data_IF_475999343871
#
_entry.id   IF_475999343871
#
_cell.length_a   1.000
_cell.length_b   1.000
_cell.length_c   1.000
_cell.angle_alpha   90.00
_cell.angle_beta   90.00
_cell.angle_gamma   90.00
#
_symmetry.space_group_name_H-M   'P 1'
#
loop_
_entity.id
_entity.type
_entity.pdbx_description
1 polymer ?
#
# COMPACT_ATOMS: atom_id res chain seq x y z
N UNK A 1 -20.64 -32.11 8.81
CA UNK A 1 -19.31 -31.13 8.53
C UNK A 1 -19.07 -29.97 9.15
N UNK A 2 -19.96 -28.79 8.99
CA UNK A 2 -20.14 -27.32 9.16
C UNK A 2 -20.04 -26.80 10.60
N UNK A 3 -20.22 -28.08 11.89
CA UNK A 3 -20.24 -27.81 12.95
C UNK A 3 -18.98 -27.88 13.29
N UNK A 4 -17.81 -28.78 13.15
CA UNK A 4 -16.50 -28.55 13.32
C UNK A 4 -15.86 -27.62 13.20
N UNK A 5 -16.35 -26.45 11.91
CA UNK A 5 -15.06 -25.33 11.76
C UNK A 5 -15.21 -24.37 12.69
N UNK A 6 -16.92 -24.50 13.65
CA UNK A 6 -16.50 -23.29 14.73
C UNK A 6 -16.10 -23.87 15.71
N UNK A 7 -16.38 -25.46 16.23
CA UNK A 7 -15.33 -25.44 17.46
C UNK A 7 -13.35 -25.54 17.43
N UNK A 8 -13.71 -26.12 15.71
CA UNK A 8 -12.10 -25.35 15.83
C UNK A 8 -11.51 -23.90 15.82
N UNK A 9 -12.11 -22.71 15.45
CA UNK A 9 -12.16 -21.59 15.58
C UNK A 9 -12.15 -21.14 16.76
N UNK A 10 -13.27 -21.33 17.70
CA UNK A 10 -13.36 -21.75 19.07
C UNK A 10 -12.19 -22.34 20.36
N UNK A 11 -11.64 -23.85 19.71
CA UNK A 11 -10.28 -23.86 20.04
C UNK A 11 -8.94 -23.04 19.70
N UNK A 12 -8.86 -22.75 18.52
CA UNK A 12 -7.77 -21.57 18.57
C UNK A 12 -7.64 -20.39 19.49
N UNK A 13 -9.02 -20.05 19.49
CA UNK A 13 -9.23 -18.60 20.62
C UNK A 13 -8.50 -18.90 22.33
N UNK A 14 -9.26 -20.46 22.58
CA UNK A 14 -8.79 -20.96 24.00
C UNK A 14 -7.33 -21.26 24.26
N UNK A 15 -6.29 -21.43 23.22
CA UNK A 15 -5.07 -21.84 23.18
C UNK A 15 -4.36 -20.34 23.15
N UNK A 16 -5.02 -19.25 24.22
CA UNK A 16 -4.49 -18.16 25.19
C UNK A 16 -3.31 -18.85 26.19
N UNK A 17 -2.06 -19.74 25.84
CA UNK A 17 -0.74 -19.50 26.61
C UNK A 17 -0.17 -18.73 26.33
N UNK A 18 0.46 -17.34 27.37
CA UNK A 18 1.26 -16.53 27.40
C UNK A 18 2.18 -16.31 26.07
N UNK A 19 1.63 -16.23 25.17
CA UNK A 19 2.92 -15.96 23.81
C UNK A 19 2.95 -14.15 24.65
N UNK A 20 3.93 -14.03 25.02
CA UNK A 20 4.20 -12.25 24.97
C UNK A 20 4.42 -12.01 23.83
N UNK A 21 3.60 -11.89 23.01
CA UNK A 21 3.25 -11.28 21.65
C UNK A 21 4.37 -9.96 21.05
N UNK A 22 4.82 -9.03 22.31
CA UNK A 22 5.72 -8.27 21.93
C UNK A 22 7.18 -8.59 22.54
N UNK A 23 8.19 -8.91 21.50
CA UNK A 23 9.55 -8.70 22.28
C UNK A 23 9.93 -7.43 22.33
N UNK A 24 9.81 -6.52 22.92
CA UNK A 24 10.77 -5.48 22.37
C UNK A 24 11.96 -5.64 22.80
N UNK A 25 12.96 -5.96 22.48
CA UNK A 25 14.25 -5.72 22.95
C UNK A 25 14.99 -4.44 22.70
N UNK A 26 15.10 -3.87 23.62
CA UNK A 26 15.74 -2.08 23.75
C UNK A 26 17.41 -2.60 23.22
N UNK A 27 17.69 -2.19 22.01
CA UNK A 27 19.31 -2.49 21.61
C UNK A 27 19.53 -0.77 21.96
N UNK A 28 20.04 -0.54 22.93
CA UNK A 28 20.63 0.87 22.69
C UNK A 28 21.73 0.97 22.40
N UNK A 29 21.97 -0.01 21.97
CA UNK A 29 23.57 0.32 21.56
C UNK A 29 23.65 0.08 19.89
N UNK A 30 22.30 -0.50 19.28
CA UNK A 30 22.04 -0.27 17.94
C UNK A 30 22.22 1.18 17.15
N UNK A 31 22.84 2.07 15.85
CA UNK A 31 21.84 2.94 15.70
C UNK A 31 20.88 2.62 14.18
N UNK A 32 20.46 1.25 14.30
CA UNK A 32 19.12 1.05 13.53
C UNK A 32 18.50 0.47 14.39
N UNK A 33 16.95 1.06 14.30
CA UNK A 33 15.87 0.87 14.53
C UNK A 33 14.96 0.08 13.51
N UNK A 34 14.44 -1.01 14.20
CA UNK A 34 14.08 -1.83 13.07
C UNK A 34 12.21 -2.25 13.60
N UNK A 35 11.21 -2.24 12.49
CA UNK A 35 9.62 -2.54 13.03
C UNK A 35 9.14 -3.71 12.32
N UNK A 36 8.79 -4.67 12.28
CA UNK A 36 7.96 -4.98 11.78
C UNK A 36 6.05 -5.03 11.82
N UNK A 37 5.60 -4.96 11.18
CA UNK A 37 4.17 -5.24 11.65
C UNK A 37 3.13 -6.14 10.23
N UNK A 38 2.53 -7.55 11.08
CA UNK A 38 2.23 -8.01 9.73
C UNK A 38 0.71 -8.30 10.24
N UNK A 39 -0.48 -7.71 9.44
CA UNK A 39 -2.11 -8.01 9.59
C UNK A 39 -2.39 -8.50 8.84
N UNK A 40 -2.97 -9.52 10.10
CA UNK A 40 -4.07 -10.78 8.86
C UNK A 40 -5.51 -10.15 9.19
N UNK A 41 -6.73 -10.12 7.77
CA UNK A 41 -8.11 -9.70 7.75
C UNK A 41 -8.71 -10.98 7.97
N UNK A 42 -9.44 -11.48 7.61
CA UNK A 42 -10.03 -12.69 7.07
C UNK A 42 -11.36 -11.99 7.25
N UNK A 43 -12.36 -12.30 6.10
CA UNK A 43 -14.10 -11.75 6.45
C UNK A 43 -14.39 -12.87 5.94
N UNK A 44 -16.05 -13.33 6.47
CA UNK A 44 -16.71 -14.56 6.46
C UNK A 44 -18.10 -14.26 6.55
N UNK A 45 -19.19 -14.37 5.03
CA UNK A 45 -20.07 -14.68 5.31
C UNK A 45 -20.94 -15.91 4.98
N UNK A 46 -21.61 -16.82 5.93
CA UNK A 46 -22.10 -18.25 5.34
C UNK A 46 -23.54 -18.37 6.11
N UNK A 47 -24.37 -18.80 5.34
CA UNK A 47 -25.68 -19.08 5.04
C UNK A 47 -26.02 -20.74 5.13
N UNK A 48 -27.38 -20.78 5.70
CA UNK A 48 -27.41 -21.91 5.33
C UNK A 48 -28.76 -22.53 4.18
N UNK A 49 -28.99 -23.23 3.93
CA UNK A 49 -29.66 -23.29 2.12
C UNK A 49 -31.11 -23.14 2.74
N UNK A 50 -31.84 -23.38 3.87
CA UNK A 50 -32.71 -22.86 4.14
C UNK A 50 -33.01 -21.17 4.95
N UNK A 51 -31.94 -20.22 4.71
CA UNK A 51 -32.14 -18.95 4.94
C UNK A 51 -33.26 -18.62 4.34
N UNK A 52 -34.09 -17.73 4.71
CA UNK A 52 -34.70 -16.90 3.71
C UNK A 52 -34.50 -15.50 3.33
N UNK A 53 -34.05 -14.82 4.72
CA UNK A 53 -33.46 -13.28 3.99
C UNK A 53 -32.73 -13.41 3.02
N UNK A 54 -32.04 -14.32 2.32
CA UNK A 54 -31.38 -13.99 1.29
C UNK A 54 -29.66 -14.01 1.68
N UNK A 55 -28.79 -14.01 0.82
CA UNK A 55 -27.08 -13.78 1.20
C UNK A 55 -26.45 -14.87 0.37
N UNK A 56 -24.89 -14.10 0.15
CA UNK A 56 -24.48 -15.10 -0.83
C UNK A 56 -23.38 -15.43 -0.06
N UNK A 57 -22.70 -16.96 0.43
CA UNK A 57 -21.62 -17.48 1.21
C UNK A 57 -20.33 -16.69 0.46
N UNK A 58 -19.49 -15.84 1.63
CA UNK A 58 -18.10 -15.38 0.92
C UNK A 58 -17.03 -15.63 1.77
N UNK A 59 -15.41 -15.59 1.54
CA UNK A 59 -14.41 -15.79 2.16
C UNK A 59 -13.89 -14.56 1.57
N UNK A 60 -13.37 -13.25 2.58
CA UNK A 60 -11.94 -12.82 2.29
C UNK A 60 -11.26 -12.30 2.91
N UNK A 61 -9.48 -12.65 2.37
CA UNK A 61 -8.75 -12.27 3.48
C UNK A 61 -8.23 -11.47 2.60
N UNK A 62 -7.58 -10.75 3.79
CA UNK A 62 -6.36 -9.45 3.04
C UNK A 62 -4.85 -9.49 4.11
N UNK A 63 -4.02 -9.87 3.93
CA UNK A 63 -2.40 -9.69 4.97
C UNK A 63 -1.67 -8.60 3.90
N UNK A 64 -0.93 -7.36 5.08
CA UNK A 64 -0.75 -6.75 5.07
C UNK A 64 0.97 -6.89 5.77
N UNK A 65 2.12 -6.71 5.37
CA UNK A 65 3.27 -6.84 5.77
C UNK A 65 4.27 -5.46 5.72
N UNK A 66 4.45 -4.64 6.66
CA UNK A 66 5.25 -3.43 6.91
C UNK A 66 6.47 -3.61 7.78
N UNK A 67 7.87 -3.25 7.24
CA UNK A 67 9.10 -3.89 7.32
C UNK A 67 9.65 -2.53 7.15
N UNK A 68 10.34 -1.58 8.52
CA UNK A 68 11.01 -0.79 8.44
C UNK A 68 12.39 -0.91 9.11
N UNK A 69 13.20 -0.48 8.65
CA UNK A 69 14.71 -0.28 8.86
C UNK A 69 15.44 1.29 8.86
N UNK A 70 15.63 1.85 10.00
CA UNK A 70 16.21 3.39 9.96
C UNK A 70 17.62 3.43 10.86
N UNK A 71 18.55 3.63 10.07
CA UNK A 71 20.00 3.76 10.90
C UNK A 71 19.81 5.59 10.69
N UNK A 72 20.18 6.10 11.85
CA UNK A 72 20.63 7.12 12.46
C UNK A 72 22.24 7.37 13.68
N UNK A 73 22.99 7.70 12.86
CA UNK A 73 24.58 8.51 13.40
C UNK A 73 24.80 9.31 12.90
N UNK A 74 25.14 10.39 13.93
CA UNK A 74 25.25 11.94 13.59
C UNK A 74 24.47 12.94 12.77
N UNK A 75 24.91 12.84 11.48
CA UNK A 75 23.93 13.67 10.21
C UNK A 75 23.65 12.73 9.48
N UNK A 76 23.84 11.67 9.42
CA UNK A 76 23.84 10.64 8.39
C UNK A 76 22.49 9.78 8.75
N UNK A 77 21.75 9.80 7.73
CA UNK A 77 20.55 8.66 8.10
C UNK A 77 20.13 7.67 6.86
N UNK A 78 19.49 6.37 7.08
CA UNK A 78 19.49 5.72 6.03
C UNK A 78 18.17 4.74 6.35
N UNK A 79 17.14 5.05 5.48
CA UNK A 79 15.52 4.50 5.64
C UNK A 79 15.57 3.86 4.76
N UNK A 80 15.17 2.76 5.15
CA UNK A 80 14.43 1.11 4.39
C UNK A 80 12.97 1.36 4.33
N UNK A 81 12.10 1.15 4.04
CA UNK A 81 10.57 0.37 3.90
C UNK A 81 10.04 -0.31 3.03
N UNK A 82 9.78 -1.23 3.45
CA UNK A 82 8.58 -2.85 2.18
C UNK A 82 7.35 -2.42 2.89
N UNK A 83 6.72 -2.37 2.11
CA UNK A 83 5.16 -2.57 2.09
C UNK A 83 4.71 -3.37 1.08
N UNK A 84 4.09 -4.57 1.53
CA UNK A 84 3.43 -5.48 1.11
C UNK A 84 1.95 -6.09 1.49
N UNK A 85 1.42 -5.90 0.27
CA UNK A 85 -0.61 -5.72 0.69
C UNK A 85 -1.11 -6.75 -0.43
N UNK A 86 -1.69 -7.69 0.21
CA UNK A 86 -2.76 -8.48 -0.59
C UNK A 86 -3.56 -9.01 -0.10
N UNK A 87 -4.38 -9.11 -1.11
CA UNK A 87 -6.39 -9.28 -0.22
C UNK A 87 -6.83 -10.00 -2.00
N UNK A 88 -8.01 -11.10 -1.59
CA UNK A 88 -8.87 -11.45 -2.57
C UNK A 88 -10.26 -11.68 -1.65
N UNK A 89 -11.15 -11.94 -2.56
CA UNK A 89 -12.86 -12.02 -1.41
C UNK A 89 -12.88 -13.22 -2.90
N UNK A 90 -13.32 -14.05 -2.39
CA UNK A 90 -14.51 -15.42 -3.23
C UNK A 90 -15.60 -15.18 -2.59
N UNK A 91 -16.57 -14.94 -3.48
CA UNK A 91 -18.28 -15.40 -3.51
C UNK A 91 -18.27 -16.96 -4.27
N UNK A 92 -19.63 -17.01 -3.48
CA UNK A 92 -20.06 -18.57 -3.76
C UNK A 92 -20.91 -18.38 -5.34
N UNK A 93 -20.34 -19.12 -6.54
CA UNK A 93 -20.41 -19.26 -7.94
C UNK A 93 -19.38 -18.37 -8.43
N UNK A 94 -18.93 -17.60 -8.01
CA UNK A 94 -17.59 -16.62 -8.60
C UNK A 94 -16.45 -16.86 -7.92
N UNK A 95 -14.84 -16.80 -9.06
CA UNK A 95 -13.83 -16.96 -8.96
C UNK A 95 -13.32 -16.35 -7.39
N UNK A 96 -11.63 -16.36 -7.31
CA UNK A 96 -11.60 -15.42 -6.15
C UNK A 96 -10.93 -14.18 -7.02
N UNK A 97 -11.40 -13.10 -6.42
CA UNK A 97 -11.30 -11.51 -6.91
C UNK A 97 -10.37 -10.63 -6.14
N UNK A 98 -9.09 -10.66 -6.84
CA UNK A 98 -8.38 -9.48 -6.04
C UNK A 98 -8.78 -8.08 -5.81
N UNK A 99 -8.38 -7.84 -4.16
CA UNK A 99 -9.42 -6.83 -3.55
C UNK A 99 -8.17 -5.72 -3.42
N UNK A 100 -6.97 -6.13 -3.31
CA UNK A 100 -5.97 -4.64 -2.84
C UNK A 100 -4.55 -5.96 -3.40
N UNK A 101 -3.86 -5.11 -3.70
CA UNK A 101 -2.69 -5.74 -4.31
C UNK A 101 -1.48 -4.22 -4.41
N UNK A 102 0.16 -4.59 -3.50
CA UNK A 102 0.89 -3.61 -3.65
C UNK A 102 2.20 -4.31 -3.38
N UNK A 103 3.25 -3.69 -4.17
CA UNK A 103 4.55 -3.91 -3.63
C UNK A 103 4.99 -2.74 -3.93
N UNK A 104 5.68 -2.12 -2.74
CA UNK A 104 6.51 -0.41 -2.48
C UNK A 104 7.71 -0.88 -1.60
N UNK A 105 8.64 -0.82 -2.08
CA UNK A 105 10.06 -0.62 -1.64
C UNK A 105 10.62 1.07 -1.81
N UNK A 106 10.89 1.24 -0.43
CA UNK A 106 11.75 2.54 -0.42
C UNK A 106 12.92 2.50 0.30
N UNK A 107 14.24 3.09 -0.47
CA UNK A 107 15.33 3.37 0.41
C UNK A 107 15.97 4.62 0.43
N UNK A 108 16.07 5.52 1.43
CA UNK A 108 16.51 6.39 1.30
C UNK A 108 17.74 7.15 2.09
N UNK A 109 18.81 7.59 1.72
CA UNK A 109 19.94 7.97 2.23
C UNK A 109 19.43 9.53 2.69
N UNK A 110 19.77 10.16 4.07
CA UNK A 110 19.64 11.22 4.50
C UNK A 110 20.81 12.00 4.86
N UNK A 111 20.75 13.18 4.67
CA UNK A 111 22.07 14.04 5.35
C UNK A 111 21.70 15.23 5.60
N UNK A 112 21.42 15.32 7.62
CA UNK A 112 21.07 16.38 8.27
C UNK A 112 22.19 17.84 8.49
N UNK A 113 20.91 18.81 7.85
CA UNK A 113 21.64 20.37 7.87
C UNK A 113 21.31 20.98 9.01
N UNK A 114 20.19 20.60 9.67
CA UNK A 114 19.99 21.42 11.10
C UNK A 114 19.27 20.26 11.66
N UNK A 115 17.81 21.05 12.38
CA UNK A 115 17.10 20.24 13.28
C UNK A 115 16.16 19.61 12.31
N UNK A 116 15.61 21.31 11.44
CA UNK A 116 14.22 20.88 10.81
C UNK A 116 14.43 20.26 9.03
N UNK A 117 15.99 20.56 8.49
CA UNK A 117 15.91 20.44 7.56
C UNK A 117 17.00 19.31 6.98
N UNK A 118 16.94 18.82 5.72
CA UNK A 118 18.26 17.29 5.48
C UNK A 118 18.02 17.40 4.14
N UNK A 119 19.01 16.94 3.49
CA UNK A 119 19.11 16.65 2.24
C UNK A 119 19.12 15.10 2.16
N UNK A 120 18.37 14.79 0.56
CA UNK A 120 18.55 13.36 0.69
C UNK A 120 18.40 12.67 -0.87
N UNK A 121 18.61 11.71 -1.00
CA UNK A 121 18.61 10.65 -2.22
C UNK A 121 17.48 9.52 -1.67
N UNK A 122 16.82 8.99 -2.45
CA UNK A 122 16.04 8.03 -2.59
C UNK A 122 15.72 6.97 -3.67
N UNK A 123 15.77 6.18 -3.34
CA UNK A 123 15.06 4.69 -4.83
C UNK A 123 13.82 4.11 -4.64
N UNK A 124 12.97 4.31 -4.85
CA UNK A 124 11.51 3.38 -4.82
C UNK A 124 11.57 2.80 -5.74
N UNK A 125 10.58 1.45 -5.53
CA UNK A 125 10.00 0.58 -6.23
C UNK A 125 8.28 0.28 -5.76
N UNK A 126 7.20 0.55 -6.97
CA UNK A 126 5.82 0.07 -6.58
C UNK A 126 5.79 -0.96 -8.11
N UNK A 127 4.88 -1.75 -7.35
CA UNK A 127 4.16 -2.76 -8.64
C UNK A 127 3.26 -3.28 -7.83
N UNK A 128 2.37 -4.48 -8.38
CA UNK A 128 1.54 -5.38 -7.66
C UNK A 128 2.19 -6.85 -7.95
N UNK A 129 1.52 -7.83 -6.99
CA UNK A 129 2.14 -9.24 -7.53
C UNK A 129 1.17 -10.34 -8.30
N UNK A 130 0.41 -9.76 -8.56
CA UNK A 130 -0.73 -10.48 -9.39
C UNK A 130 -1.55 -9.83 -10.27
N UNK A 131 -2.15 -10.58 -11.13
CA UNK A 131 -2.99 -9.96 -12.34
C UNK A 131 -4.06 -9.51 -11.81
N UNK A 132 -4.99 -8.21 -12.12
CA UNK A 132 -5.55 -7.22 -12.29
C UNK A 132 -6.66 -7.56 -12.91
N UNK A 133 -8.34 -7.67 -12.73
CA UNK A 133 -9.13 -7.67 -13.25
C UNK A 133 -10.39 -6.32 -14.21
N UNK A 134 -10.66 -5.85 -14.42
CA UNK A 134 -12.17 -5.62 -14.53
C UNK A 134 -12.95 -6.59 -14.77
N UNK A 135 -14.43 -6.31 -13.83
CA UNK A 135 -15.49 -7.31 -14.08
C UNK A 135 -16.76 -6.32 -15.11
N UNK A 136 -17.56 -6.87 -16.35
CA UNK A 136 -18.20 -5.87 -16.63
C UNK A 136 -19.52 -6.92 -16.91
N UNK A 137 -20.38 -6.56 -17.21
CA UNK A 137 -21.63 -7.26 -18.24
C UNK A 137 -21.45 -6.77 -19.21
N UNK A 138 -21.91 -8.09 -20.35
CA UNK A 138 -22.17 -7.63 -21.84
C UNK A 138 -23.43 -7.68 -22.07
N UNK A 139 -24.16 -6.99 -23.31
CA UNK A 139 -25.40 -6.93 -23.27
C UNK A 139 -26.34 -8.24 -23.12
N UNK A 140 -26.00 -9.42 -22.87
CA UNK A 140 -26.66 -10.49 -22.54
C UNK A 140 -26.69 -11.24 -20.85
N UNK A 141 -26.34 -10.14 -20.07
CA UNK A 141 -25.89 -9.98 -19.12
C UNK A 141 -24.63 -11.11 -18.48
N UNK A 142 -23.86 -11.60 -19.37
CA UNK A 142 -22.77 -12.48 -18.93
C UNK A 142 -21.38 -11.97 -18.32
N UNK A 143 -20.73 -12.43 -17.78
CA UNK A 143 -19.65 -11.61 -16.96
C UNK A 143 -18.49 -11.93 -17.83
N UNK A 144 -17.80 -10.83 -18.54
CA UNK A 144 -16.40 -10.56 -18.91
C UNK A 144 -15.34 -9.55 -18.12
N UNK A 145 -14.25 -10.20 -18.38
CA UNK A 145 -12.96 -10.04 -17.47
C UNK A 145 -11.92 -9.53 -18.29
N UNK A 146 -11.85 -8.01 -17.85
CA UNK A 146 -10.89 -7.41 -18.71
C UNK A 146 -9.25 -7.77 -18.23
N UNK A 147 -8.42 -7.86 -18.31
CA UNK A 147 -6.98 -7.92 -17.76
C UNK A 147 -6.47 -6.18 -17.73
N UNK A 148 -6.14 -5.48 -16.56
CA UNK A 148 -5.96 -4.41 -16.76
C UNK A 148 -4.75 -3.74 -15.26
N UNK A 149 -3.94 -4.91 -15.23
CA UNK A 149 -2.58 -4.94 -14.47
C UNK A 149 -2.41 -6.36 -14.19
N UNK A 150 -0.92 -5.98 -13.73
CA UNK A 150 -0.03 -7.50 -13.52
C UNK A 150 0.95 -7.42 -12.96
N UNK A 151 1.46 -8.24 -12.36
CA UNK A 151 3.34 -8.06 -12.17
C UNK A 151 4.19 -7.47 -13.09
N UNK A 152 4.73 -6.22 -12.96
CA UNK A 152 5.57 -5.70 -13.19
C UNK A 152 4.61 -4.80 -14.46
N UNK A 153 3.11 -4.68 -14.42
CA UNK A 153 2.49 -4.11 -15.46
C UNK A 153 1.41 -3.33 -14.97
N UNK A 154 1.35 -2.28 -14.38
CA UNK A 154 2.90 -1.48 -13.99
C UNK A 154 3.60 -1.70 -12.83
N UNK A 155 4.82 -1.43 -13.64
CA UNK A 155 6.06 -1.12 -12.20
C UNK A 155 6.90 0.52 -12.57
N UNK A 156 6.97 1.04 -11.27
CA UNK A 156 7.19 2.30 -11.32
C UNK A 156 9.04 2.25 -10.25
N UNK A 157 9.97 2.69 -11.03
CA UNK A 157 11.01 2.35 -10.46
C UNK A 157 11.76 4.38 -10.55
N UNK A 158 11.39 5.21 -9.37
CA UNK A 158 11.68 6.39 -9.42
C UNK A 158 13.28 6.83 -8.18
N UNK A 159 14.23 7.29 -8.47
CA UNK A 159 15.23 8.17 -8.11
C UNK A 159 14.62 9.36 -7.44
N UNK A 160 15.33 9.87 -6.43
CA UNK A 160 14.43 11.22 -6.22
C UNK A 160 16.03 11.85 -5.85
N UNK A 161 16.29 13.03 -5.81
CA UNK A 161 17.57 13.90 -5.00
C UNK A 161 16.33 14.97 -4.81
N UNK A 162 16.51 15.79 -3.35
CA UNK A 162 16.19 17.05 -2.82
C UNK A 162 16.39 17.14 -1.53
N UNK A 163 15.47 17.82 -1.03
CA UNK A 163 15.51 18.75 0.43
C UNK A 163 14.40 17.67 1.14
N UNK A 164 14.39 17.51 2.75
CA UNK A 164 13.54 17.06 3.59
C UNK A 164 13.35 17.62 4.58
N UNK A 165 12.25 18.21 5.18
CA UNK A 165 11.67 19.11 5.95
C UNK A 165 10.93 18.56 7.00
N UNK A 166 11.70 17.89 8.25
CA UNK A 166 10.76 17.11 9.51
C UNK A 166 11.15 18.11 10.50
N UNK A 167 10.25 19.02 10.78
CA UNK A 167 9.64 19.66 11.88
C UNK A 167 9.70 19.05 12.94
N UNK A 168 8.87 17.99 12.69
CA UNK A 168 8.11 17.26 13.95
C UNK A 168 8.23 16.04 13.54
N UNK A 169 8.19 14.93 14.85
CA UNK A 169 8.16 13.49 14.60
C UNK A 169 7.25 13.12 13.68
N UNK A 170 6.26 13.59 13.60
CA UNK A 170 5.19 13.10 12.91
C UNK A 170 5.16 13.62 11.76
N UNK A 171 5.18 14.40 11.11
CA UNK A 171 5.45 15.05 9.68
C UNK A 171 7.11 15.63 9.03
N UNK A 172 6.81 14.49 7.95
CA UNK A 172 7.79 14.78 6.61
C UNK A 172 7.31 15.36 5.43
N UNK A 173 8.07 16.02 5.14
CA UNK A 173 7.91 16.39 3.17
C UNK A 173 9.17 16.27 2.84
N UNK A 174 9.18 15.92 1.70
CA UNK A 174 10.40 15.99 0.77
C UNK A 174 9.78 16.62 -0.44
N UNK A 175 11.19 17.81 -1.09
CA UNK A 175 10.93 18.25 -2.07
C UNK A 175 11.89 17.48 -3.06
N UNK A 176 11.73 17.06 -3.83
CA UNK A 176 12.30 16.56 -5.09
C UNK A 176 12.34 17.43 -6.33
N UNK A 177 13.50 18.28 -6.88
CA UNK A 177 13.58 19.06 -7.80
C UNK A 177 14.20 17.84 -9.34
N UNK A 178 14.50 16.91 -8.89
CA UNK A 178 14.95 16.01 -9.46
C UNK A 178 14.94 14.77 -9.19
N UNK A 179 13.67 13.93 -10.37
CA UNK A 179 13.21 12.49 -9.96
C UNK A 179 13.00 11.79 -10.73
N UNK A 180 13.53 11.23 -11.48
CA UNK A 180 13.58 10.40 -13.03
C UNK A 180 13.13 9.64 -12.80
N UNK A 181 11.91 8.54 -13.26
CA UNK A 181 10.76 7.67 -13.26
C UNK A 181 11.20 6.53 -14.45
N UNK A 182 10.99 5.56 -14.20
CA UNK A 182 11.00 4.16 -15.25
C UNK A 182 9.74 3.69 -15.07
N UNK A 183 9.00 3.90 -15.68
CA UNK A 183 7.35 2.67 -15.76
C UNK A 183 7.59 1.73 -16.60
N UNK A 184 7.36 0.40 -15.91
CA UNK A 184 7.35 -0.98 -16.68
C UNK A 184 5.85 -1.09 -17.00
N UNK A 185 5.53 -1.98 -18.32
CA UNK A 185 4.79 -2.24 -18.73
C UNK A 185 4.93 -3.71 -19.16
N UNK A 186 5.28 -4.76 -18.85
CA UNK A 186 5.26 -6.44 -18.92
C UNK A 186 4.06 -6.81 -20.18
N UNK A 187 4.19 -6.81 -21.35
CA UNK A 187 3.27 -7.19 -22.20
C UNK A 187 1.97 -6.19 -22.63
N UNK A 188 2.58 -4.82 -22.94
CA UNK A 188 1.73 -3.62 -22.97
C UNK A 188 0.46 -3.89 -23.73
N UNK A 189 0.28 -4.99 -25.02
CA UNK A 189 -0.77 -5.03 -25.76
C UNK A 189 -1.41 -5.85 -25.56
N UNK A 190 -1.51 -6.46 -24.41
CA UNK A 190 -2.63 -7.27 -23.55
C UNK A 190 -3.36 -6.49 -22.49
N UNK A 191 -3.09 -4.97 -22.34
CA UNK A 191 -3.80 -4.12 -21.58
C UNK A 191 -4.55 -3.17 -23.03
N UNK A 192 -5.97 -3.29 -22.31
CA UNK A 192 -6.64 -1.72 -23.51
C UNK A 192 -6.60 -0.87 -22.29
N UNK A 193 -6.06 0.33 -23.36
CA UNK A 193 -6.16 1.66 -22.47
C UNK A 193 -7.47 2.26 -21.94
N UNK A 194 -7.60 2.78 -20.68
CA UNK A 194 -8.83 3.44 -20.12
C UNK A 194 -8.41 4.74 -21.12
N UNK A 195 -7.65 5.26 -21.46
CA UNK A 195 -7.72 6.75 -22.34
C UNK A 195 -7.35 6.35 -23.90
N UNK A 196 -8.97 6.56 -24.22
CA UNK A 196 -8.49 6.20 -26.03
C UNK A 196 -7.24 7.28 -26.64
N UNK A 197 -6.93 7.50 -26.18
CA UNK A 197 -5.17 8.37 -26.65
C UNK A 197 -4.48 8.25 -25.92
N UNK A 198 -3.90 7.30 -24.83
CA UNK A 198 -2.78 7.48 -24.36
C UNK A 198 -2.77 5.81 -24.31
N UNK A 199 -1.36 5.49 -24.05
CA UNK A 199 -0.78 4.25 -24.17
C UNK A 199 -1.05 3.47 -22.70
N UNK A 200 -1.45 1.96 -22.27
CA UNK A 200 -1.46 1.57 -21.10
C UNK A 200 -0.29 2.35 -20.05
N UNK A 201 -0.47 2.51 -18.71
CA UNK A 201 0.03 3.04 -18.14
C UNK A 201 1.31 4.18 -18.65
N UNK A 202 1.21 4.89 -19.94
CA UNK A 202 2.06 5.64 -20.76
C UNK A 202 2.80 5.09 -21.39
N UNK A 203 2.88 3.61 -21.24
CA UNK A 203 3.91 3.00 -22.27
C UNK A 203 3.51 2.26 -23.83
N UNK A 204 4.37 2.75 -24.91
CA UNK A 204 4.06 2.61 -26.28
C UNK A 204 3.85 1.62 -26.48
N UNK A 205 3.09 0.18 -27.44
CA UNK A 205 3.55 -0.67 -27.68
C UNK A 205 4.20 -0.53 -28.66
N UNK A 206 4.97 -1.35 -29.44
CA UNK A 206 5.77 -2.72 -28.61
C UNK A 206 7.09 -2.34 -27.07
N UNK A 207 6.91 -0.96 -27.20
CA UNK A 207 7.95 -0.58 -25.85
C UNK A 207 7.28 -1.17 -24.74
N UNK A 208 8.13 -1.97 -23.90
CA UNK A 208 8.07 -2.31 -22.47
C UNK A 208 8.04 -1.03 -21.32
N UNK A 209 8.60 -0.21 -21.60
CA UNK A 209 9.19 0.83 -20.75
C UNK A 209 9.34 2.23 -21.44
N UNK A 210 8.73 3.33 -20.51
CA UNK A 210 9.14 4.89 -20.79
C UNK A 210 10.14 5.34 -19.70
N UNK A 211 10.96 6.11 -20.09
CA UNK A 211 11.82 7.12 -19.41
C UNK A 211 11.12 8.29 -19.15
N UNK A 212 10.97 8.59 -17.94
CA UNK A 212 10.75 10.32 -17.33
C UNK A 212 11.84 10.65 -16.88
N UNK A 213 12.53 11.46 -17.56
CA UNK A 213 13.94 11.98 -17.23
C UNK A 213 14.31 13.27 -16.16
N UNK A 214 13.65 14.06 -16.57
CA UNK A 214 13.32 15.01 -15.87
C UNK A 214 11.94 15.52 -15.23
N UNK A 215 11.64 15.45 -14.12
CA UNK A 215 10.45 15.03 -13.29
C UNK A 215 10.71 16.03 -12.28
N UNK A 216 9.73 16.53 -11.26
CA UNK A 216 9.75 16.94 -9.83
C UNK A 216 8.66 15.90 -9.22
N UNK A 217 8.98 15.42 -7.94
CA UNK A 217 8.44 14.81 -6.61
C UNK A 217 8.43 15.61 -5.56
N UNK A 218 7.05 15.80 -4.75
CA UNK A 218 6.82 15.92 -3.78
C UNK A 218 5.96 14.80 -2.63
N UNK A 219 6.69 14.32 -1.73
CA UNK A 219 6.05 13.18 -0.86
C UNK A 219 5.60 14.33 0.43
N UNK A 220 4.84 14.37 1.16
CA UNK A 220 4.56 14.58 2.19
C UNK A 220 3.92 13.24 3.19
N UNK A 221 4.45 12.91 4.61
CA UNK A 221 3.82 11.91 5.09
C UNK A 221 3.43 12.47 7.00
N UNK A 222 2.31 12.05 7.14
CA UNK A 222 2.56 12.26 8.26
C UNK A 222 1.59 10.88 9.10
N UNK A 223 1.94 10.69 10.59
CA UNK A 223 1.77 9.33 11.43
C UNK A 223 1.74 9.81 12.46
N UNK A 224 0.64 9.66 13.20
CA UNK A 224 0.48 10.38 15.09
C UNK A 224 -0.53 10.00 15.14
N UNK A 225 -0.81 9.21 16.76
CA UNK A 225 -1.53 8.90 17.56
C UNK A 225 -2.43 10.14 18.50
N UNK A 226 -3.35 10.47 17.25
CA UNK A 226 -4.35 11.74 17.64
C UNK A 226 -5.40 11.39 18.79
N UNK A 227 -5.49 10.32 19.79
CA UNK A 227 -6.25 9.90 20.22
C UNK A 227 -5.37 8.47 21.26
N UNK A 228 -6.32 8.16 22.17
CA UNK A 228 -5.70 7.21 23.03
C UNK A 228 -6.29 5.56 22.00
N UNK A 229 -5.14 4.78 21.66
CA UNK A 229 -5.52 3.60 20.91
C UNK A 229 -5.89 4.09 19.43
N UNK A 230 -5.73 5.28 19.08
CA UNK A 230 -6.65 5.70 17.67
C UNK A 230 -5.30 6.45 17.07
N UNK A 231 -4.55 6.02 15.78
CA UNK A 231 -3.65 6.27 14.65
C UNK A 231 -4.04 7.03 13.47
N UNK A 232 -3.73 8.06 13.07
CA UNK A 232 -3.61 8.73 11.94
C UNK A 232 -2.47 8.87 11.02
N UNK A 233 -2.60 7.95 10.12
CA UNK A 233 -1.57 8.21 8.96
C UNK A 233 -2.24 8.18 7.81
N UNK A 234 -1.25 9.29 6.95
CA UNK A 234 -1.32 9.49 5.57
C UNK A 234 -0.07 9.38 4.74
N UNK A 235 -0.37 9.29 3.82
CA UNK A 235 0.82 10.23 2.78
C UNK A 235 0.44 10.76 1.71
N UNK A 236 0.95 11.40 1.02
CA UNK A 236 0.61 12.50 0.04
C UNK A 236 1.84 12.41 -0.75
N UNK A 237 1.62 11.77 -2.64
CA UNK A 237 2.77 11.86 -3.76
C UNK A 237 2.39 12.88 -4.27
N UNK A 238 2.76 13.61 -4.41
CA UNK A 238 2.50 14.45 -6.43
C UNK A 238 3.73 13.99 -7.36
N UNK A 239 3.59 14.00 -8.51
CA UNK A 239 4.75 13.53 -9.49
C UNK A 239 4.31 14.53 -10.34
N UNK A 240 5.28 15.27 -10.90
CA UNK A 240 5.23 15.98 -12.26
C UNK A 240 6.72 16.01 -13.53
N UNK A 241 6.41 15.62 -14.41
CA UNK A 241 6.84 15.35 -15.74
C UNK A 241 7.27 16.62 -16.33
N UNK A 242 8.83 17.72 -16.33
CA UNK A 242 8.90 18.46 -17.10
C UNK A 242 8.37 18.82 -18.31
N UNK A 243 8.53 17.63 -18.71
CA UNK A 243 8.74 17.48 -20.19
C UNK A 243 6.96 17.40 -21.58
N UNK A 244 5.92 17.04 -20.30
CA UNK A 244 4.88 17.21 -20.55
C UNK A 244 3.98 17.65 -19.42
N UNK A 245 4.42 18.78 -18.99
CA UNK A 245 4.00 19.79 -17.69
C UNK A 245 2.16 20.28 -18.29
N UNK A 246 1.41 19.56 -17.63
CA UNK A 246 0.14 20.24 -17.79
C UNK A 246 -0.57 19.56 -16.39
N UNK A 247 -1.25 20.20 -16.34
CA UNK A 247 -2.34 20.59 -15.21
C UNK A 247 -2.75 18.56 -14.60
N UNK A 248 -3.03 18.36 -16.33
CA UNK A 248 -3.96 17.14 -16.43
C UNK A 248 -2.47 15.78 -16.02
N UNK A 249 -1.14 16.05 -16.41
CA UNK A 249 -0.65 14.75 -16.54
C UNK A 249 0.38 15.22 -15.37
N UNK A 250 -0.18 15.70 -13.33
CA UNK A 250 0.71 16.30 -12.84
C UNK A 250 -0.32 14.62 -11.91
N UNK A 251 0.60 13.71 -11.98
CA UNK A 251 -0.25 12.51 -10.91
C UNK A 251 -0.29 12.92 -9.40
N UNK A 252 -1.67 12.85 -8.98
CA UNK A 252 -1.56 13.14 -7.17
C UNK A 252 -1.98 11.31 -6.66
N UNK A 253 -1.63 11.49 -5.87
CA UNK A 253 -1.86 9.90 -4.77
C UNK A 253 -1.77 10.11 -3.43
N UNK A 254 -2.88 9.84 -2.86
CA UNK A 254 -3.47 9.91 -1.04
C UNK A 254 -3.34 8.38 -0.82
N UNK A 255 -2.40 8.35 0.26
CA UNK A 255 -2.99 7.24 0.81
C UNK A 255 -3.20 7.36 2.30
N UNK A 256 -4.31 7.21 2.96
CA UNK A 256 -5.32 7.43 4.04
C UNK A 256 -5.33 6.45 4.89
N UNK A 257 -4.83 6.35 6.24
CA UNK A 257 -5.09 4.95 7.06
C UNK A 257 -5.38 5.35 8.84
N UNK A 258 -6.44 5.12 9.10
CA UNK A 258 -6.80 5.16 10.32
C UNK A 258 -6.88 3.56 11.42
N UNK A 259 -5.78 3.33 12.01
CA UNK A 259 -5.99 2.57 12.98
C UNK A 259 -6.50 2.42 14.61
N UNK A 260 -7.41 1.89 14.39
CA UNK A 260 -7.70 1.78 16.39
C UNK A 260 -7.68 0.48 16.55
N UNK A 261 -7.00 0.27 17.98
CA UNK A 261 -6.53 -0.90 18.91
C UNK A 261 -7.34 -1.31 19.79
N UNK A 262 -8.05 -1.93 19.33
CA UNK A 262 -9.11 -2.29 20.75
C UNK A 262 -8.34 -3.27 21.59
N UNK A 263 -7.35 -3.76 21.16
CA UNK A 263 -6.43 -4.72 22.57
C UNK A 263 -5.04 -5.05 21.69
N UNK A 264 -4.37 -5.25 22.34
CA UNK A 264 -2.86 -6.08 21.69
C UNK A 264 -2.78 -6.94 20.60
N UNK A 265 -3.99 -7.83 20.13
CA UNK A 265 -3.90 -8.00 18.96
C UNK A 265 -5.55 -7.90 17.74
N UNK A 266 -5.87 -7.14 18.47
CA UNK A 266 -7.37 -6.53 17.40
C UNK A 266 -6.97 -5.68 17.24
N UNK A 267 -6.91 -5.24 16.03
CA UNK A 267 -7.29 -4.00 15.58
C UNK A 267 -8.19 -3.81 14.21
N UNK A 268 -8.69 -2.49 14.32
CA UNK A 268 -9.54 -2.17 13.35
C UNK A 268 -9.17 -1.21 12.36
N UNK A 269 -9.31 -1.42 11.43
CA UNK A 269 -8.33 -0.29 10.44
C UNK A 269 -9.40 0.58 9.36
N UNK A 270 -9.49 1.86 8.62
CA UNK A 270 -9.93 2.16 7.88
C UNK A 270 -9.04 2.86 6.83
N UNK A 271 -8.78 2.19 5.46
CA UNK A 271 -7.63 2.63 4.72
C UNK A 271 -8.86 3.33 3.10
N UNK A 272 -7.98 4.13 3.00
CA UNK A 272 -8.64 4.98 1.41
C UNK A 272 -7.21 5.32 0.95
N UNK A 273 -7.81 5.22 -0.65
CA UNK A 273 -6.58 5.98 -1.50
C UNK A 273 -7.35 6.52 -2.48
N UNK A 274 -7.07 7.68 -2.73
CA UNK A 274 -7.31 8.86 -3.42
C UNK A 274 -5.95 8.66 -4.65
N UNK A 275 -6.46 8.63 -5.91
CA UNK A 275 -5.19 8.30 -6.73
C UNK A 275 -5.92 9.13 -8.39
N UNK A 276 -5.18 10.05 -8.74
CA UNK A 276 -5.26 10.97 -10.18
C UNK A 276 -4.04 10.71 -10.71
N UNK A 277 -4.24 9.79 -11.72
CA UNK A 277 -2.79 9.84 -12.79
C UNK A 277 -3.40 9.66 -14.12
N UNK A 278 -3.18 10.17 -15.19
CA UNK A 278 -4.24 10.68 -16.48
C UNK A 278 -3.55 9.20 -17.22
N UNK A 279 -2.39 8.82 -16.91
CA UNK A 279 -1.72 7.76 -18.37
C UNK A 279 -2.76 6.62 -17.60
N UNK A 280 -3.36 6.14 -16.31
CA UNK A 280 -4.30 5.14 -16.19
C UNK A 280 -5.62 5.57 -16.21
N UNK A 281 -6.20 6.30 -16.22
CA UNK A 281 -7.95 6.97 -16.10
C UNK A 281 -7.43 8.40 -15.83
N UNK A 282 -8.47 8.98 -16.75
CA UNK A 282 -9.29 10.56 -17.53
C UNK A 282 -9.77 11.03 -15.88
N UNK A 283 -10.22 10.21 -14.96
CA UNK A 283 -10.93 10.42 -13.46
C UNK A 283 -9.84 9.81 -12.51
N UNK A 284 -10.50 10.78 -11.46
CA UNK A 284 -9.90 10.73 -9.96
C UNK A 284 -10.45 8.85 -9.80
N UNK A 285 -9.29 8.20 -9.16
CA UNK A 285 -10.01 7.07 -8.67
C UNK A 285 -9.78 6.67 -7.05
N UNK A 286 -10.97 5.98 -6.62
CA UNK A 286 -10.63 5.96 -5.48
C UNK A 286 -10.74 4.38 -5.29
N UNK A 287 -10.52 3.88 -3.71
CA UNK A 287 -10.44 2.78 -3.40
C UNK A 287 -10.32 3.15 -1.99
N UNK A 288 -11.22 2.48 -1.06
CA UNK A 288 -11.95 2.11 0.27
C UNK A 288 -11.69 0.88 0.65
N UNK A 289 -11.12 0.28 2.35
CA UNK A 289 -11.06 -1.11 2.71
C UNK A 289 -11.00 -0.66 4.39
N UNK A 290 -12.35 -1.33 4.62
CA UNK A 290 -12.33 -1.55 5.81
C UNK A 290 -11.92 -3.19 6.59
N UNK A 291 -11.35 -2.58 7.14
CA UNK A 291 -10.67 -4.19 8.21
C UNK A 291 -10.84 -4.42 9.37
N UNK A 292 -11.24 -5.76 10.21
CA UNK A 292 -11.31 -5.65 11.16
C UNK A 292 -10.30 -7.26 11.53
N UNK A 293 -9.27 -7.06 12.34
CA UNK A 293 -8.47 -8.40 12.49
C UNK A 293 -7.26 -8.69 13.12
N UNK A 294 -6.21 -9.26 13.07
CA UNK A 294 -5.14 -9.41 14.02
C UNK A 294 -3.82 -9.00 12.96
N UNK A 295 -3.12 -7.77 14.57
CA UNK A 295 -2.07 -7.54 14.34
C UNK A 295 -1.08 -7.82 15.14
N UNK A 296 -0.13 -8.14 14.49
CA UNK A 296 1.40 -8.59 15.14
C UNK A 296 2.70 -7.21 14.63
N UNK A 297 3.46 -7.01 15.87
CA UNK A 297 3.97 -5.96 15.89
C UNK A 297 5.53 -6.57 16.52
N UNK A 298 6.70 -6.61 16.10
CA UNK A 298 7.87 -6.52 16.61
C UNK A 298 8.96 -5.75 16.34
N UNK A 299 9.03 -5.15 17.31
CA UNK A 299 10.44 -3.78 16.91
C UNK A 299 11.63 -4.11 18.48
N UNK A 300 12.71 -3.34 17.71
CA UNK A 300 13.99 -3.45 18.38
C UNK A 300 13.96 -2.14 19.41
N UNK A 301 12.99 -0.99 19.66
CA UNK A 301 13.25 0.19 20.23
C UNK A 301 11.85 0.30 20.89
N UNK A 302 11.65 1.11 22.01
CA UNK A 302 10.66 1.78 22.38
C UNK A 302 10.29 2.92 21.93
N UNK A 303 9.18 3.14 21.66
CA UNK A 303 8.42 4.41 21.18
C UNK A 303 8.11 5.29 22.64
N UNK A 304 8.85 6.13 22.05
CA UNK A 304 8.31 7.29 23.39
C UNK A 304 7.41 8.23 23.74
#
# INVERSE_FOLDING_TARGET
MKVYICYAIFLLLAISTQVNAQIVKPDTLSNWRKKLVFNLNVNQASFSSNWKAGGVNSIGLNALFNYTANYSKNRDSWDNQIDLTYGFVKNDGQGFRKTIDRIYLDTKYGYKLNDDWGLFASLNFASQFAEGYRYDQDANGVEQSTAISDFMAPAFITFALGAEYHPVEYFRMRISPFAPRVTIVNDPERFIPEVDTVAPYGVEPPDESRFEWIAFQLTAEFDKDIAQNLNLKWRYLMFANYETLDLKTIDHRLDLMINAKVNRFITVSLGGILLYDYDQDSGAQVSQVFNLGFAYTFQNYEEK
#
